data_IF_832665448319
#
_entry.id   IF_832665448319
#
_cell.length_a   1.000
_cell.length_b   1.000
_cell.length_c   1.000
_cell.angle_alpha   90.00
_cell.angle_beta   90.00
_cell.angle_gamma   90.00
#
_symmetry.space_group_name_H-M   'P 1'
#
loop_
_entity.id
_entity.type
_entity.pdbx_description
1 polymer ?
#
# COMPACT_ATOMS: atom_id res chain seq x y z
N UNK A 1 -19.41 35.34 1.80
CA UNK A 1 -19.15 34.30 2.02
C UNK A 1 -18.71 34.30 3.62
N UNK A 2 -19.15 32.92 3.86
CA UNK A 2 -19.21 32.37 5.19
C UNK A 2 -17.25 32.94 5.45
N UNK A 3 -16.60 33.00 6.66
CA UNK A 3 -15.41 33.32 6.76
C UNK A 3 -15.35 32.09 8.30
N UNK A 4 -14.02 31.85 7.98
CA UNK A 4 -13.41 30.78 9.43
C UNK A 4 -12.29 31.51 9.53
N UNK A 5 -11.61 31.37 10.78
CA UNK A 5 -10.65 31.66 11.79
C UNK A 5 -10.22 30.23 12.32
N UNK A 6 -9.02 29.61 12.49
CA UNK A 6 -8.56 28.96 13.13
C UNK A 6 -7.37 29.15 14.53
N UNK A 7 -7.78 28.71 15.74
CA UNK A 7 -7.00 29.44 17.04
C UNK A 7 -6.07 27.80 17.16
N UNK A 8 -4.33 28.24 17.09
CA UNK A 8 -3.70 26.90 17.19
C UNK A 8 -3.14 27.52 18.08
N UNK A 9 -2.85 26.88 19.36
CA UNK A 9 -2.48 27.51 21.03
C UNK A 9 -1.40 27.71 20.42
N UNK A 10 0.02 27.24 19.97
CA UNK A 10 0.98 27.73 19.81
C UNK A 10 1.48 28.88 18.19
N UNK A 11 0.61 28.81 17.63
CA UNK A 11 0.31 29.73 16.84
C UNK A 11 -0.32 31.33 16.61
N UNK A 12 -1.40 31.15 17.56
CA UNK A 12 -2.36 32.41 17.49
C UNK A 12 -3.30 31.80 16.03
N UNK A 13 -4.43 33.10 16.05
CA UNK A 13 -5.39 33.17 14.80
C UNK A 13 -4.78 32.79 13.54
N UNK A 14 -5.45 31.70 12.81
CA UNK A 14 -5.52 31.95 11.39
C UNK A 14 -6.74 31.97 10.53
N UNK A 15 -6.64 32.93 9.28
CA UNK A 15 -7.40 33.67 8.48
C UNK A 15 -8.06 34.93 8.19
N UNK A 16 -9.17 35.30 8.14
CA UNK A 16 -10.14 34.63 7.11
C UNK A 16 -9.58 33.84 6.43
N UNK A 17 -10.30 32.10 6.13
CA UNK A 17 -9.47 31.30 5.38
C UNK A 17 -11.33 30.65 4.55
N UNK A 18 -11.78 30.52 3.67
CA UNK A 18 -12.71 29.42 3.13
C UNK A 18 -13.11 27.88 4.01
N UNK A 19 -14.26 27.62 3.77
CA UNK A 19 -14.41 26.49 4.60
C UNK A 19 -14.07 25.33 3.63
N UNK A 20 -13.47 25.32 2.55
CA UNK A 20 -12.70 23.92 1.56
C UNK A 20 -11.39 24.25 2.50
N UNK A 21 -11.21 25.59 2.55
CA UNK A 21 -9.54 25.42 3.01
C UNK A 21 -9.76 24.55 4.25
N UNK A 22 -10.64 25.00 5.26
CA UNK A 22 -10.51 24.66 6.99
C UNK A 22 -10.67 22.94 6.25
N UNK A 23 -11.53 22.47 5.65
CA UNK A 23 -12.05 20.98 4.92
C UNK A 23 -10.65 20.51 4.64
N UNK A 24 -9.80 20.92 3.99
CA UNK A 24 -8.63 20.70 3.38
C UNK A 24 -7.66 19.94 4.70
N UNK A 25 -7.29 21.24 5.38
CA UNK A 25 -6.45 21.28 6.60
C UNK A 25 -7.05 20.01 7.64
N UNK A 26 -7.98 19.70 7.63
CA UNK A 26 -8.48 19.10 8.78
C UNK A 26 -8.05 17.39 8.09
N UNK A 27 -8.29 17.44 6.94
CA UNK A 27 -7.91 15.86 5.70
C UNK A 27 -6.46 16.24 5.57
N UNK A 28 -5.62 17.08 5.63
CA UNK A 28 -4.39 16.93 6.13
C UNK A 28 -3.79 16.75 7.22
N UNK A 29 -4.74 16.49 8.28
CA UNK A 29 -4.21 16.44 9.44
C UNK A 29 -4.07 17.87 9.96
N UNK A 30 -3.78 18.87 9.85
CA UNK A 30 -3.13 20.16 10.22
C UNK A 30 -3.99 20.97 11.17
N UNK A 31 -4.95 20.41 11.12
CA UNK A 31 -6.60 21.14 12.11
C UNK A 31 -6.46 19.70 12.67
N UNK A 32 -6.61 19.76 14.22
CA UNK A 32 -6.23 18.99 15.14
C UNK A 32 -7.54 19.10 16.44
N UNK A 33 -7.99 17.69 17.17
CA UNK A 33 -8.87 18.36 18.35
C UNK A 33 -7.89 19.47 19.14
N UNK A 34 -7.01 19.82 19.59
CA UNK A 34 -6.25 21.09 20.13
C UNK A 34 -6.79 22.28 19.50
N UNK A 35 -7.31 22.53 18.55
CA UNK A 35 -7.54 23.59 17.98
C UNK A 35 -8.74 23.92 18.21
N UNK A 36 -9.15 25.33 17.85
CA UNK A 36 -10.24 26.27 18.32
C UNK A 36 -10.56 27.01 16.77
N UNK A 37 -11.88 26.64 16.52
CA UNK A 37 -12.52 27.66 15.28
C UNK A 37 -13.50 28.43 15.37
N UNK A 38 -13.66 29.82 14.39
CA UNK A 38 -14.78 30.59 14.97
C UNK A 38 -15.06 31.25 13.11
N UNK A 39 -16.12 31.29 13.46
CA UNK A 39 -17.02 31.26 11.96
C UNK A 39 -17.92 32.60 12.15
N UNK A 40 -17.26 33.55 11.05
CA UNK A 40 -18.20 34.87 10.57
C UNK A 40 -18.18 35.83 11.88
N UNK A 41 -16.13 35.76 12.60
CA UNK A 41 -16.36 36.29 14.05
C UNK A 41 -17.18 36.28 14.80
N UNK A 42 -17.40 35.24 15.44
CA UNK A 42 -18.21 34.27 16.71
C UNK A 42 -17.11 33.98 17.33
N UNK A 43 -17.72 33.17 18.78
CA UNK A 43 -16.65 32.72 19.53
C UNK A 43 -15.91 31.46 18.92
N UNK A 44 -14.84 31.23 19.18
CA UNK A 44 -14.01 30.01 19.12
C UNK A 44 -14.41 29.01 20.20
N UNK A 45 -14.74 27.56 19.08
CA UNK A 45 -15.07 26.87 19.51
C UNK A 45 -14.50 25.55 19.18
N UNK A 46 -14.34 24.46 19.79
CA UNK A 46 -13.78 23.08 19.22
C UNK A 46 -14.17 22.99 17.97
N UNK A 47 -13.03 22.22 17.52
CA UNK A 47 -13.76 21.77 15.98
C UNK A 47 -14.64 21.28 15.67
N UNK A 48 -15.13 19.62 16.94
CA UNK A 48 -15.77 19.09 16.66
C UNK A 48 -17.36 19.71 16.70
N UNK A 49 -17.66 21.33 17.45
CA UNK A 49 -18.92 21.62 17.32
C UNK A 49 -19.15 22.17 15.66
N UNK A 50 -18.29 22.53 14.56
CA UNK A 50 -19.22 22.43 13.49
C UNK A 50 -19.03 21.34 12.75
N UNK A 51 -19.78 20.82 12.43
CA UNK A 51 -20.47 19.42 12.04
C UNK A 51 -20.05 19.29 10.07
N UNK A 52 -19.77 20.81 9.32
CA UNK A 52 -19.01 21.22 8.17
C UNK A 52 -17.70 21.17 8.41
N UNK A 53 -16.91 20.69 9.37
CA UNK A 53 -15.50 20.98 9.66
C UNK A 53 -15.08 19.45 10.63
N UNK A 54 -15.77 18.98 10.99
CA UNK A 54 -15.64 17.57 12.05
C UNK A 54 -15.67 16.48 10.85
N UNK A 55 -15.09 15.73 10.65
CA UNK A 55 -14.88 14.57 10.21
C UNK A 55 -16.53 13.65 11.09
N UNK A 56 -17.48 14.03 10.10
CA UNK A 56 -18.43 12.75 10.28
C UNK A 56 -18.46 11.54 10.02
N UNK A 57 -18.80 10.69 10.70
CA UNK A 57 -18.98 9.07 10.99
C UNK A 57 -19.65 9.17 9.67
N UNK A 58 -19.33 8.54 8.33
CA UNK A 58 -19.93 8.93 7.10
C UNK A 58 -21.38 8.26 6.84
N UNK A 59 -22.85 9.61 7.27
CA UNK A 59 -23.50 8.79 7.31
C UNK A 59 -24.05 9.76 5.80
N UNK A 60 -24.05 8.84 5.41
CA UNK A 60 -24.93 8.72 4.20
C UNK A 60 -25.25 9.59 3.30
N UNK A 61 -25.36 10.42 2.84
CA UNK A 61 -25.57 11.10 0.97
C UNK A 61 -24.03 11.41 0.73
N UNK A 62 -23.38 10.39 -0.01
CA UNK A 62 -22.23 10.63 -1.00
C UNK A 62 -22.61 10.06 -2.26
N UNK A 63 -22.69 11.21 -2.99
CA UNK A 63 -22.24 9.87 -4.36
C UNK A 63 -20.92 9.61 -4.50
N UNK A 64 -20.54 9.42 -3.50
CA UNK A 64 -19.21 8.41 -3.74
C UNK A 64 -19.24 7.12 -4.22
N UNK A 65 -18.38 7.01 -5.12
CA UNK A 65 -18.84 5.59 -6.62
C UNK A 65 -18.64 4.37 -5.41
N UNK A 66 -19.72 3.74 -6.00
CA UNK A 66 -20.25 2.37 -5.66
C UNK A 66 -18.69 1.29 -5.42
N UNK A 67 -17.57 0.85 -4.19
CA UNK A 67 -17.08 -0.09 -4.75
C UNK A 67 -17.69 -1.40 -6.04
N UNK A 68 -16.99 -1.26 -7.13
CA UNK A 68 -17.19 -2.28 -8.67
C UNK A 68 -16.66 -3.93 -7.84
N UNK A 69 -15.60 -3.59 -6.77
CA UNK A 69 -15.50 -5.09 -6.33
C UNK A 69 -14.99 -4.68 -4.73
N UNK A 70 -15.16 -5.73 -3.81
CA UNK A 70 -14.76 -5.79 -2.41
C UNK A 70 -15.00 -6.96 -1.76
N UNK A 71 -13.94 -7.04 -0.41
CA UNK A 71 -13.64 -7.87 -0.12
C UNK A 71 -13.02 -8.36 0.82
N UNK A 72 -12.56 -9.06 1.62
CA UNK A 72 -11.62 -9.25 3.18
C UNK A 72 -10.22 -9.73 2.66
N UNK A 73 -8.91 -9.13 3.73
CA UNK A 73 -7.66 -9.07 3.53
C UNK A 73 -7.11 -10.96 4.24
N UNK A 74 -8.05 -11.69 5.46
CA UNK A 74 -7.70 -12.28 5.40
C UNK A 74 -8.12 -13.76 4.62
N UNK A 75 -9.14 -13.21 3.82
CA UNK A 75 -9.81 -14.36 2.62
C UNK A 75 -8.90 -14.42 2.09
N UNK A 76 -8.50 -13.19 0.97
CA UNK A 76 -7.79 -12.86 -0.23
C UNK A 76 -6.59 -12.04 -0.13
N UNK A 77 -5.45 -12.58 0.34
CA UNK A 77 -4.45 -11.48 0.79
C UNK A 77 -3.91 -10.71 -0.35
N UNK A 78 -3.71 -9.57 0.14
CA UNK A 78 -3.02 -8.72 -0.96
C UNK A 78 -2.58 -8.88 -2.18
N UNK A 79 -1.44 -10.17 -2.08
CA UNK A 79 -0.57 -11.13 -3.15
C UNK A 79 -2.06 -11.20 -4.28
N UNK A 80 -2.52 -11.93 -3.42
CA UNK A 80 -3.88 -12.96 -4.45
C UNK A 80 -4.50 -11.29 -5.30
N UNK A 81 -5.54 -10.47 -4.71
CA UNK A 81 -6.34 -9.30 -5.08
C UNK A 81 -5.07 -8.75 -5.97
N UNK A 82 -4.20 -7.90 -5.64
CA UNK A 82 -2.92 -7.67 -6.18
C UNK A 82 -2.86 -8.23 -7.67
N UNK A 83 -2.47 -9.20 -7.97
CA UNK A 83 -1.88 -9.78 -8.52
C UNK A 83 -3.25 -10.27 -9.23
N UNK A 84 -4.06 -10.34 -9.23
CA UNK A 84 -5.32 -10.84 -10.23
C UNK A 84 -5.72 -9.25 -10.98
N UNK A 85 -5.66 -8.26 -10.12
CA UNK A 85 -5.77 -6.99 -11.03
C UNK A 85 -4.67 -6.31 -11.75
N UNK A 86 -3.51 -7.21 -11.27
CA UNK A 86 -2.43 -7.11 -12.99
C UNK A 86 -2.75 -7.55 -13.85
N UNK A 87 -3.04 -8.51 -14.10
CA UNK A 87 -3.03 -9.79 -14.78
C UNK A 87 -4.03 -9.74 -15.62
N UNK A 88 -5.57 -9.11 -14.83
CA UNK A 88 -6.73 -8.56 -15.56
C UNK A 88 -6.45 -7.31 -16.45
N UNK A 89 -5.47 -6.52 -16.52
CA UNK A 89 -5.43 -5.53 -16.73
C UNK A 89 -5.97 -4.28 -16.38
N UNK A 90 -6.37 -4.13 -15.00
CA UNK A 90 -7.31 -3.23 -13.82
C UNK A 90 -6.83 -1.64 -14.30
N UNK A 91 -7.91 -0.77 -14.53
CA UNK A 91 -7.56 0.43 -14.53
C UNK A 91 -8.35 1.22 -13.68
N UNK A 92 -8.18 2.42 -12.09
CA UNK A 92 -9.01 2.14 -11.18
C UNK A 92 -8.33 2.41 -9.80
N UNK A 93 -8.81 2.50 -9.01
CA UNK A 93 -8.16 2.30 -7.63
C UNK A 93 -8.68 1.68 -6.77
N UNK A 94 -7.63 0.77 -6.07
CA UNK A 94 -7.70 -0.12 -5.29
C UNK A 94 -7.26 0.37 -3.96
N UNK A 95 -8.38 0.90 -3.09
CA UNK A 95 -8.56 0.92 -1.49
C UNK A 95 -8.13 -0.38 -0.72
N UNK A 96 -7.52 -0.10 0.54
CA UNK A 96 -7.35 -1.01 1.58
C UNK A 96 -6.89 -0.40 3.01
N UNK A 97 -7.82 -0.78 3.56
CA UNK A 97 -8.58 -0.34 4.97
C UNK A 97 -8.36 -1.45 6.11
N UNK A 98 -6.87 -0.86 6.99
CA UNK A 98 -7.16 -2.05 8.18
C UNK A 98 -7.63 -0.82 8.74
N UNK A 99 -7.55 -1.23 10.52
CA UNK A 99 -8.23 -1.03 11.45
C UNK A 99 -8.08 0.61 11.81
N UNK A 100 -7.01 1.16 11.94
CA UNK A 100 -6.28 2.40 11.91
C UNK A 100 -5.95 2.78 10.75
N UNK A 101 -5.51 2.21 9.83
CA UNK A 101 -4.65 3.13 9.05
C UNK A 101 -5.30 2.64 7.80
N UNK A 102 -4.81 3.17 6.70
CA UNK A 102 -5.43 2.63 4.88
C UNK A 102 -4.08 3.42 3.83
N UNK A 103 -4.74 2.47 2.65
CA UNK A 103 -3.71 2.87 1.63
C UNK A 103 -4.55 2.92 0.22
N UNK A 104 -4.11 3.53 -0.52
CA UNK A 104 -5.08 3.96 -1.87
C UNK A 104 -4.30 3.53 -2.96
N UNK A 105 -4.02 2.55 -3.80
CA UNK A 105 -3.31 2.35 -5.46
C UNK A 105 -4.31 2.64 -6.28
N UNK A 106 -3.68 3.34 -7.11
CA UNK A 106 -4.09 3.96 -8.33
C UNK A 106 -3.09 3.12 -9.47
N UNK A 107 -4.35 2.43 -10.02
CA UNK A 107 -3.81 1.33 -11.03
C UNK A 107 -4.22 1.49 -12.80
N UNK A 108 -3.27 1.49 -13.85
CA UNK A 108 -3.33 1.67 -14.68
C UNK A 108 -2.89 0.33 -15.61
N UNK A 109 -3.64 -0.48 -16.15
CA UNK A 109 -3.47 -1.89 -16.97
C UNK A 109 -3.10 -2.04 -16.33
N UNK A 110 -3.50 -2.66 -14.77
CA UNK A 110 -2.91 -3.39 -13.53
C UNK A 110 -1.18 -3.05 -13.67
N UNK A 111 -1.12 -1.49 -13.72
CA UNK A 111 0.36 -1.07 -13.14
C UNK A 111 -0.02 -0.02 -12.40
N UNK A 112 0.82 -0.29 -10.95
CA UNK A 112 0.66 0.91 -9.81
C UNK A 112 1.51 2.24 -10.39
N UNK A 113 0.47 2.83 -10.68
CA UNK A 113 0.92 4.39 -10.86
C UNK A 113 1.00 5.14 -9.87
N UNK A 114 0.76 5.32 -8.90
CA UNK A 114 0.68 5.95 -6.96
C UNK A 114 0.01 5.00 -6.31
N UNK A 115 0.36 5.02 -5.14
CA UNK A 115 0.28 4.91 -3.97
C UNK A 115 -0.03 5.41 -2.86
N UNK A 116 -0.89 5.44 -1.98
CA UNK A 116 -1.07 6.75 -0.95
C UNK A 116 -1.07 6.02 0.34
N UNK A 117 -0.55 6.70 1.45
CA UNK A 117 -0.60 5.92 2.87
C UNK A 117 -1.17 6.84 3.38
N UNK A 118 -1.82 6.30 4.77
CA UNK A 118 -2.18 7.14 6.40
C UNK A 118 -0.66 7.02 6.87
N UNK A 119 -0.09 5.75 7.13
CA UNK A 119 1.07 5.89 8.15
C UNK A 119 2.15 6.83 7.94
N UNK A 120 2.27 7.85 9.37
CA UNK A 120 2.87 8.59 9.29
C UNK A 120 4.55 8.29 9.12
N UNK A 121 4.77 7.35 9.40
CA UNK A 121 6.36 6.68 8.75
C UNK A 121 6.54 6.57 7.80
N UNK A 122 5.64 6.23 6.66
CA UNK A 122 5.77 6.02 5.26
C UNK A 122 5.49 7.06 4.52
N UNK A 123 5.81 8.45 5.28
CA UNK A 123 5.65 9.82 4.38
C UNK A 123 6.84 10.24 3.62
N UNK A 124 7.30 10.80 2.58
CA UNK A 124 8.59 10.97 2.27
C UNK A 124 9.39 11.57 2.98
N UNK A 125 9.03 12.76 4.03
CA UNK A 125 10.46 12.68 4.93
C UNK A 125 10.95 11.72 5.91
N UNK A 126 10.06 11.40 6.54
CA UNK A 126 10.20 10.30 7.77
C UNK A 126 10.68 8.84 6.34
N UNK A 127 10.65 8.61 5.56
CA UNK A 127 11.01 7.55 4.77
C UNK A 127 12.69 8.24 4.95
N UNK A 128 13.18 9.52 4.07
CA UNK A 128 14.54 10.08 3.73
C UNK A 128 15.10 10.03 4.79
N UNK A 129 14.49 10.13 6.24
CA UNK A 129 15.28 10.13 7.53
C UNK A 129 15.51 8.22 7.94
N UNK A 130 14.84 7.85 7.51
CA UNK A 130 14.48 6.35 8.37
C UNK A 130 15.76 5.86 7.11
N UNK A 131 16.10 6.16 5.96
CA UNK A 131 17.03 5.91 5.11
C UNK A 131 18.54 6.59 4.89
N UNK A 132 18.64 7.06 6.13
CA UNK A 132 19.44 8.35 6.18
C UNK A 132 20.24 8.82 5.16
N UNK A 133 19.07 9.61 4.10
CA UNK A 133 19.24 10.44 3.50
C UNK A 133 19.46 11.83 3.46
N UNK A 134 18.39 12.02 4.45
CA UNK A 134 18.53 13.68 5.45
C UNK A 134 18.73 13.17 6.72
N UNK A 135 19.24 14.36 7.63
CA UNK A 135 18.94 14.04 9.14
C UNK A 135 17.90 14.70 9.55
N UNK A 136 17.43 14.14 10.53
CA UNK A 136 15.95 15.01 10.87
C UNK A 136 16.06 16.46 11.24
N UNK A 137 17.03 16.98 11.72
CA UNK A 137 16.58 18.43 11.84
C UNK A 137 16.92 19.23 10.30
N UNK A 138 17.71 18.82 9.40
CA UNK A 138 17.53 18.83 7.68
C UNK A 138 15.90 18.62 7.38
N UNK A 139 15.23 17.41 8.05
CA UNK A 139 13.39 17.67 7.77
C UNK A 139 12.93 18.98 8.30
N UNK A 140 13.34 18.79 9.21
CA UNK A 140 12.38 19.92 10.26
C UNK A 140 12.80 21.31 9.64
N UNK A 141 13.93 21.70 9.00
CA UNK A 141 14.19 22.76 8.22
C UNK A 141 13.42 22.71 7.04
N UNK A 142 13.51 22.21 6.55
CA UNK A 142 12.55 21.93 5.32
C UNK A 142 11.03 21.83 5.38
N UNK A 143 10.49 21.11 6.12
CA UNK A 143 9.09 21.59 6.53
C UNK A 143 9.21 22.79 6.84
N UNK A 144 9.80 23.71 7.87
CA UNK A 144 9.44 25.24 8.34
C UNK A 144 9.51 26.10 7.08
N UNK A 145 10.65 25.15 5.95
CA UNK A 145 10.95 26.17 4.49
C UNK A 145 9.70 26.27 3.84
N UNK A 146 9.09 25.18 3.67
CA UNK A 146 7.50 25.04 2.67
C UNK A 146 6.97 26.42 2.76
N UNK A 147 6.98 27.15 1.55
CA UNK A 147 6.05 28.49 1.60
C UNK A 147 4.37 27.89 0.61
N UNK A 148 3.69 28.78 0.91
CA UNK A 148 2.16 28.67 0.68
C UNK A 148 2.04 28.35 -0.94
N UNK A 149 2.95 28.47 -1.90
CA UNK A 149 2.99 28.79 -3.40
C UNK A 149 2.98 27.44 -3.72
N UNK A 150 4.29 26.80 -3.03
CA UNK A 150 4.85 25.22 -3.79
C UNK A 150 4.78 24.71 -2.56
N UNK A 151 3.96 24.14 -2.06
CA UNK A 151 3.53 23.37 -0.62
C UNK A 151 4.25 21.58 -0.60
N UNK A 152 5.21 21.06 -1.66
CA UNK A 152 4.91 20.23 -1.46
C UNK A 152 6.69 19.64 -1.33
N UNK A 153 7.10 18.93 -0.68
CA UNK A 153 8.33 19.01 0.35
C UNK A 153 9.50 18.45 -0.22
N UNK A 154 8.96 17.56 -1.62
CA UNK A 154 10.09 17.54 -2.27
C UNK A 154 10.52 18.26 -3.05
N UNK A 155 10.39 19.31 -3.84
CA UNK A 155 10.78 20.25 -4.33
C UNK A 155 11.33 21.70 -3.16
N UNK A 156 11.20 21.32 -2.33
CA UNK A 156 11.62 22.27 -1.04
C UNK A 156 12.97 21.74 -0.81
N UNK A 157 12.90 20.47 -0.86
CA UNK A 157 13.99 19.41 -0.35
C UNK A 157 15.38 19.77 -1.40
N UNK A 158 14.62 20.19 -2.62
CA UNK A 158 15.90 20.24 -3.82
C UNK A 158 16.11 21.70 -3.62
N UNK A 159 15.13 22.66 -3.73
CA UNK A 159 15.70 23.85 -3.17
C UNK A 159 16.63 24.38 -2.54
N UNK A 160 16.54 24.09 -0.98
CA UNK A 160 17.78 23.78 0.00
C UNK A 160 18.59 22.97 -0.29
N UNK A 161 19.08 22.49 -1.43
CA UNK A 161 20.76 22.25 -2.15
C UNK A 161 20.66 20.16 -1.32
N UNK A 162 19.56 19.87 -0.60
CA UNK A 162 19.28 18.43 0.34
C UNK A 162 19.18 17.09 -0.40
N UNK A 163 18.71 17.52 -1.64
CA UNK A 163 18.76 16.29 -2.77
C UNK A 163 18.51 17.06 -4.14
N UNK A 164 19.28 16.01 -5.01
CA UNK A 164 19.00 16.40 -6.51
C UNK A 164 17.58 16.03 -6.70
N UNK A 165 17.09 16.38 -8.33
CA UNK A 165 15.88 15.77 -9.06
C UNK A 165 16.04 14.09 -8.93
N UNK A 166 16.73 13.75 -9.49
CA UNK A 166 17.36 12.34 -9.77
C UNK A 166 17.27 11.78 -7.80
N UNK A 167 17.53 12.16 -7.66
CA UNK A 167 18.00 11.66 -5.64
C UNK A 167 16.12 11.78 -5.18
N UNK A 168 15.67 12.33 -5.57
CA UNK A 168 14.01 12.37 -5.09
C UNK A 168 13.16 11.85 -6.08
N UNK A 169 13.82 11.57 -7.13
CA UNK A 169 12.63 10.27 -7.93
C UNK A 169 12.78 8.94 -7.64
N UNK A 170 14.27 8.53 -7.62
CA UNK A 170 14.86 7.61 -6.85
C UNK A 170 14.13 6.96 -5.45
N UNK A 171 13.93 8.13 -4.85
CA UNK A 171 13.61 8.21 -3.20
C UNK A 171 11.80 8.00 -3.34
N UNK A 172 11.48 8.52 -4.14
CA UNK A 172 9.87 8.39 -4.78
C UNK A 172 9.33 7.36 -4.80
N UNK A 173 10.27 6.57 -5.87
CA UNK A 173 9.79 5.30 -6.58
C UNK A 173 10.08 3.84 -5.29
N UNK A 174 11.29 4.34 -4.55
CA UNK A 174 11.34 3.08 -3.65
C UNK A 174 10.30 2.85 -2.48
N UNK A 175 9.80 4.59 -1.95
CA UNK A 175 9.06 4.44 -1.07
C UNK A 175 7.47 4.34 -1.73
N UNK A 176 7.36 4.38 -2.77
CA UNK A 176 6.02 3.72 -3.04
C UNK A 176 6.29 1.99 -3.28
N UNK A 177 7.18 1.59 -3.63
CA UNK A 177 7.52 0.07 -3.68
C UNK A 177 7.52 -0.02 -2.44
N UNK A 178 7.90 0.64 -1.39
CA UNK A 178 7.99 -0.44 0.02
C UNK A 178 6.59 -0.16 0.81
N UNK A 179 5.54 0.85 0.53
CA UNK A 179 4.40 0.69 0.82
C UNK A 179 3.89 -0.22 0.11
N UNK A 180 3.80 -1.09 -1.35
CA UNK A 180 3.39 -2.13 -1.93
C UNK A 180 3.67 -3.29 -1.06
N UNK A 181 5.22 -3.12 -1.08
CA UNK A 181 5.55 -4.60 -0.15
C UNK A 181 5.01 -4.38 1.33
N UNK A 182 4.80 -3.57 2.43
CA UNK A 182 4.30 -3.21 3.17
C UNK A 182 2.55 -4.18 3.52
N UNK A 183 1.95 -3.88 2.26
CA UNK A 183 0.43 -4.24 1.88
C UNK A 183 1.16 -5.59 2.07
N UNK A 184 1.76 -6.25 1.57
CA UNK A 184 1.59 -7.55 1.56
C UNK A 184 1.70 -8.56 2.97
N UNK A 185 2.01 -7.57 3.86
CA UNK A 185 2.57 -8.36 5.02
C UNK A 185 1.02 -8.23 6.00
N UNK A 186 -0.24 -7.39 5.26
CA UNK A 186 -1.18 -7.17 6.30
C UNK A 186 -1.97 -8.45 6.31
N UNK A 187 -2.52 -9.06 7.09
CA UNK A 187 -2.97 -10.21 7.11
C UNK A 187 -4.72 -10.38 7.32
N UNK A 188 -5.13 -9.09 8.01
CA UNK A 188 -6.70 -8.34 7.79
C UNK A 188 -6.78 -7.27 7.84
N UNK A 189 -8.14 -6.99 6.98
CA UNK A 189 -8.75 -5.58 6.39
C UNK A 189 -9.52 -5.88 5.49
N UNK A 190 -9.99 -4.68 4.93
CA UNK A 190 -11.03 -4.90 3.52
C UNK A 190 -10.39 -3.98 2.72
N UNK A 191 -10.04 -4.63 1.47
CA UNK A 191 -10.00 -3.87 -0.20
C UNK A 191 -11.12 -3.96 -0.60
N UNK A 192 -11.22 -2.57 -1.47
CA UNK A 192 -12.12 -1.87 -2.06
C UNK A 192 -11.60 -1.17 -3.45
N UNK A 193 -12.62 -1.91 -4.85
CA UNK A 193 -11.89 -1.27 -5.63
C UNK A 193 -13.19 -0.45 -6.87
N UNK A 194 -12.36 0.24 -7.49
CA UNK A 194 -13.51 1.46 -7.74
C UNK A 194 -12.60 1.52 -9.74
N UNK A 195 -13.52 0.79 -10.08
CA UNK A 195 -13.27 0.77 -12.00
C UNK A 195 -13.23 2.39 -12.11
N UNK A 196 -12.15 2.87 -12.90
CA UNK A 196 -12.13 4.06 -13.67
C UNK A 196 -11.63 5.31 -13.21
N UNK A 197 -11.65 5.33 -11.76
CA UNK A 197 -10.98 6.39 -10.77
C UNK A 197 -9.37 6.63 -10.87
N UNK A 198 -8.87 7.80 -11.78
CA UNK A 198 -7.96 8.14 -12.09
C UNK A 198 -7.10 8.49 -10.90
N UNK A 199 -5.88 8.91 -11.21
CA UNK A 199 -5.09 9.92 -10.53
C UNK A 199 -5.34 10.89 -10.86
N UNK A 200 -5.31 12.21 -10.61
CA UNK A 200 -5.25 13.25 -11.04
C UNK A 200 -3.58 14.22 -10.76
N UNK A 201 -2.90 13.85 -9.91
CA UNK A 201 -1.71 14.25 -9.90
C UNK A 201 -0.50 13.38 -10.38
N UNK A 202 0.47 14.11 -10.70
CA UNK A 202 1.52 13.66 -11.46
C UNK A 202 1.78 11.82 -11.36
N UNK A 203 1.66 11.54 -12.37
CA UNK A 203 2.11 10.00 -12.39
C UNK A 203 3.84 9.52 -12.57
N UNK A 204 4.12 9.13 -10.96
CA UNK A 204 5.28 8.54 -11.16
C UNK A 204 5.33 6.73 -12.25
N UNK A 205 6.80 7.30 -12.87
CA UNK A 205 6.81 5.58 -13.28
C UNK A 205 8.34 4.94 -12.78
N UNK A 206 6.74 3.95 -12.00
CA UNK A 206 7.93 3.18 -11.07
C UNK A 206 8.11 2.35 -11.25
N UNK A 207 8.01 2.13 -12.72
CA UNK A 207 8.87 1.24 -13.38
C UNK A 207 9.02 -0.41 -13.03
N UNK A 208 7.87 -0.48 -12.04
CA UNK A 208 7.35 -1.76 -11.54
C UNK A 208 7.10 -3.27 -11.89
N UNK A 209 8.01 -3.93 -12.28
CA UNK A 209 7.17 -5.28 -12.71
C UNK A 209 6.30 -5.91 -11.44
N UNK A 210 5.34 -5.99 -11.84
CA UNK A 210 4.21 -6.83 -10.16
C UNK A 210 4.92 -8.23 -10.40
N UNK A 211 5.46 -8.96 -11.23
CA UNK A 211 5.94 -10.68 -10.88
C UNK A 211 7.03 -10.18 -9.98
N UNK A 212 7.73 -9.61 -10.49
CA UNK A 212 9.00 -9.47 -9.68
C UNK A 212 8.93 -8.52 -8.20
N UNK A 213 7.60 -7.94 -7.69
CA UNK A 213 7.45 -7.29 -6.43
C UNK A 213 6.83 -8.17 -6.10
N UNK A 214 6.02 -8.91 -6.13
CA UNK A 214 5.35 -10.14 -5.26
C UNK A 214 6.08 -10.99 -4.68
N UNK A 215 7.30 -11.34 -5.55
CA UNK A 215 8.27 -12.32 -4.86
C UNK A 215 9.27 -11.81 -4.00
N UNK A 216 9.60 -10.41 -4.14
CA UNK A 216 10.24 -9.99 -3.25
C UNK A 216 9.46 -9.66 -1.75
N UNK A 217 8.61 -9.23 -2.08
CA UNK A 217 7.47 -9.12 -0.47
C UNK A 217 7.49 -10.58 -0.09
N UNK A 218 6.83 -11.61 -1.05
CA UNK A 218 7.12 -13.04 -0.48
C UNK A 218 8.26 -13.62 0.08
N UNK A 219 9.48 -13.08 0.03
CA UNK A 219 11.21 -13.87 0.33
C UNK A 219 11.39 -12.96 1.82
N UNK A 220 10.39 -11.47 1.59
CA UNK A 220 10.51 -10.84 3.42
C UNK A 220 9.81 -11.45 4.08
N UNK A 221 8.31 -12.53 4.25
CA UNK A 221 7.66 -13.11 4.90
C UNK A 221 8.17 -13.72 6.01
N UNK A 222 7.68 -13.90 7.30
CA UNK A 222 8.00 -14.80 8.44
C UNK A 222 8.01 -16.38 7.79
N UNK A 223 8.73 -17.35 8.34
CA UNK A 223 8.83 -18.30 8.29
C UNK A 223 7.54 -19.07 8.84
N UNK A 224 6.40 -18.93 9.91
CA UNK A 224 5.75 -19.27 10.98
C UNK A 224 4.44 -18.77 10.22
N UNK A 225 4.81 -17.63 9.33
CA UNK A 225 3.71 -17.10 8.40
C UNK A 225 3.35 -18.05 7.32
N UNK A 226 4.46 -18.60 6.47
CA UNK A 226 4.18 -19.53 5.52
C UNK A 226 3.43 -20.94 5.85
N UNK A 227 4.29 -20.97 6.80
CA UNK A 227 3.52 -22.73 7.94
C UNK A 227 2.19 -22.65 7.82
N UNK A 228 1.69 -21.37 8.56
CA UNK A 228 0.44 -20.79 9.29
C UNK A 228 -0.64 -21.10 8.01
N UNK A 229 -0.14 -20.30 6.88
CA UNK A 229 -1.25 -20.30 6.06
C UNK A 229 -1.18 -21.85 5.10
N UNK A 230 0.39 -22.50 5.13
CA UNK A 230 0.13 -23.59 4.19
C UNK A 230 -0.47 -24.83 4.92
N UNK A 231 -0.28 -24.53 6.68
CA UNK A 231 -0.48 -25.76 7.54
C UNK A 231 -1.82 -26.69 6.82
N UNK A 232 -2.98 -26.24 6.40
CA UNK A 232 -3.93 -26.64 6.06
C UNK A 232 -4.04 -27.51 4.44
N UNK A 233 -2.56 -27.39 3.87
CA UNK A 233 -2.68 -28.00 2.39
C UNK A 233 -1.29 -29.07 2.69
N UNK A 234 -0.33 -29.13 3.52
CA UNK A 234 0.60 -29.95 4.13
C UNK A 234 0.48 -31.20 2.98
N UNK A 235 -0.67 -32.23 3.26
CA UNK A 235 -1.46 -33.53 3.22
C UNK A 235 -2.34 -33.18 1.43
N UNK A 236 -1.88 -32.15 0.86
CA UNK A 236 -2.54 -32.08 -0.23
C UNK A 236 -1.68 -32.27 -1.56
N UNK A 237 -2.01 -32.96 -2.51
CA UNK A 237 -1.05 -32.51 -3.72
C UNK A 237 -1.19 -31.51 -4.39
N UNK A 238 0.34 -30.84 -4.61
CA UNK A 238 0.46 -29.60 -5.43
C UNK A 238 0.30 -29.53 -6.64
N UNK A 239 -0.85 -28.84 -7.51
CA UNK A 239 -0.94 -29.41 -8.74
C UNK A 239 -0.72 -27.65 -9.62
N UNK A 240 -0.32 -27.84 -10.42
CA UNK A 240 -0.21 -26.68 -11.34
C UNK A 240 -1.62 -26.16 -12.43
N UNK A 241 -1.49 -24.92 -11.91
CA UNK A 241 -2.78 -24.21 -12.80
C UNK A 241 -2.46 -24.43 -14.36
N UNK A 242 -3.40 -24.62 -14.77
CA UNK A 242 -3.10 -24.85 -16.77
C UNK A 242 -3.95 -23.21 -17.07
N UNK A 243 -2.94 -22.13 -17.32
CA UNK A 243 -3.34 -20.93 -17.95
C UNK A 243 -3.43 -19.45 -17.13
N UNK A 244 -2.66 -19.75 -15.34
CA UNK A 244 -1.47 -18.56 -15.26
C UNK A 244 -0.63 -18.93 -14.77
N UNK A 245 0.34 -19.63 -15.74
CA UNK A 245 1.47 -19.54 -15.58
C UNK A 245 2.46 -18.00 -15.17
N UNK A 246 2.29 -17.67 -14.21
CA UNK A 246 3.53 -16.30 -13.97
C UNK A 246 4.76 -17.24 -14.31
N UNK A 247 5.10 -17.36 -15.43
CA UNK A 247 6.32 -17.98 -16.16
C UNK A 247 7.39 -17.44 -15.27
N UNK A 248 8.26 -18.66 -14.70
CA UNK A 248 9.29 -18.98 -13.85
C UNK A 248 9.99 -18.31 -14.08
N UNK A 249 10.30 -17.56 -15.19
CA UNK A 249 11.00 -16.14 -15.99
C UNK A 249 10.27 -15.40 -15.46
N UNK A 250 9.19 -14.67 -15.57
CA UNK A 250 9.00 -13.46 -15.28
C UNK A 250 8.77 -13.24 -13.67
N UNK A 251 8.86 -14.35 -12.63
CA UNK A 251 8.99 -13.91 -11.22
C UNK A 251 10.46 -14.05 -11.04
N UNK A 252 11.36 -13.80 -11.74
CA UNK A 252 12.59 -13.91 -11.59
C UNK A 252 13.62 -14.52 -10.50
N UNK A 253 12.79 -15.76 -10.33
CA UNK A 253 13.16 -16.92 -9.51
C UNK A 253 14.82 -17.14 -8.91
N UNK A 254 15.21 -17.67 -8.16
CA UNK A 254 16.63 -18.01 -7.99
C UNK A 254 16.65 -19.47 -8.59
N UNK A 255 17.62 -20.06 -9.01
CA UNK A 255 17.99 -21.39 -9.14
C UNK A 255 17.37 -22.87 -8.37
N UNK A 256 17.51 -22.16 -7.04
CA UNK A 256 16.81 -23.34 -6.26
C UNK A 256 15.66 -23.14 -6.09
N UNK A 257 14.75 -22.26 -6.22
CA UNK A 257 12.98 -22.04 -5.99
C UNK A 257 12.75 -21.95 -7.55
N UNK A 258 13.31 -21.84 -8.54
CA UNK A 258 12.79 -22.50 -9.91
C UNK A 258 12.88 -24.08 -9.83
N UNK A 259 13.95 -24.68 -9.14
CA UNK A 259 14.03 -26.09 -9.24
C UNK A 259 12.81 -26.55 -8.33
N UNK A 260 12.54 -26.05 -7.42
CA UNK A 260 11.37 -26.25 -6.53
C UNK A 260 10.13 -25.81 -7.49
N UNK A 261 9.63 -24.75 -7.99
CA UNK A 261 8.50 -24.60 -8.61
C UNK A 261 8.41 -25.75 -10.27
N UNK A 262 9.43 -25.78 -10.92
CA UNK A 262 9.34 -26.79 -11.40
C UNK A 262 9.55 -28.61 -10.92
N UNK A 263 9.32 -28.74 -9.75
CA UNK A 263 9.14 -30.11 -9.07
C UNK A 263 7.83 -30.13 -8.74
N UNK A 264 6.69 -29.05 -9.08
CA UNK A 264 5.48 -29.11 -9.06
C UNK A 264 5.30 -29.86 -9.78
N UNK A 265 4.89 -31.47 -9.81
CA UNK A 265 4.05 -32.13 -11.10
C UNK A 265 2.75 -32.75 -11.23
N UNK A 266 1.89 -32.14 -9.62
CA UNK A 266 0.74 -32.84 -9.42
C UNK A 266 0.56 -34.16 -8.31
N UNK A 267 1.60 -34.70 -8.63
CA UNK A 267 2.08 -36.35 -7.97
C UNK A 267 3.05 -36.21 -6.42
N UNK A 268 3.11 -34.77 -5.93
CA UNK A 268 3.79 -35.10 -4.94
C UNK A 268 3.19 -33.77 -4.08
N UNK A 269 2.33 -34.50 -2.38
CA UNK A 269 2.01 -33.32 -1.27
C UNK A 269 2.68 -32.70 -1.25
N UNK A 270 2.77 -31.12 -0.30
CA UNK A 270 3.16 -29.87 -0.21
C UNK A 270 4.53 -30.30 0.84
N UNK A 271 3.64 -31.70 1.88
CA UNK A 271 4.68 -31.97 2.57
C UNK A 271 6.00 -32.43 2.37
N UNK A 272 5.86 -33.33 1.00
CA UNK A 272 6.74 -34.16 0.24
C UNK A 272 7.89 -33.35 -0.45
N UNK A 273 7.44 -32.02 -0.85
CA UNK A 273 7.78 -31.09 -1.97
C UNK A 273 8.88 -30.47 -0.80
N UNK A 274 8.53 -29.88 0.31
CA UNK A 274 9.13 -29.11 1.29
C UNK A 274 9.77 -29.88 2.50
N UNK A 275 9.41 -31.40 2.49
CA UNK A 275 10.03 -32.02 3.19
C UNK A 275 11.70 -32.43 2.91
N UNK A 276 12.39 -33.17 4.26
CA UNK A 276 14.09 -33.21 4.09
C UNK A 276 14.89 -32.38 3.72
N UNK A 277 14.48 -30.79 3.19
CA UNK A 277 15.19 -30.15 3.08
C UNK A 277 15.52 -29.45 4.14
N UNK A 278 16.91 -28.59 4.37
CA UNK A 278 17.67 -27.86 5.21
C UNK A 278 16.97 -26.50 5.25
N UNK A 279 16.86 -25.73 6.62
CA UNK A 279 16.26 -24.75 7.17
C UNK A 279 15.61 -23.72 5.90
N UNK A 280 16.93 -22.63 5.24
CA UNK A 280 17.01 -21.99 4.27
C UNK A 280 16.13 -22.70 3.29
N UNK A 281 16.35 -24.09 2.51
CA UNK A 281 15.87 -24.45 1.61
C UNK A 281 14.13 -24.30 1.84
N UNK A 282 13.83 -24.80 2.85
CA UNK A 282 12.66 -25.43 2.91
C UNK A 282 12.18 -23.87 3.18
N UNK A 283 12.43 -23.14 3.85
CA UNK A 283 12.18 -21.38 3.84
C UNK A 283 11.55 -21.34 2.40
N UNK A 284 12.69 -21.58 1.78
CA UNK A 284 12.34 -21.16 -0.10
C UNK A 284 11.32 -21.66 -0.45
N UNK A 285 11.31 -23.16 0.05
CA UNK A 285 10.11 -24.01 -0.74
C UNK A 285 9.34 -23.63 -0.57
N UNK A 286 8.84 -23.30 0.66
CA UNK A 286 7.24 -23.04 1.59
C UNK A 286 6.59 -21.51 0.99
N UNK A 287 7.74 -20.62 0.66
CA UNK A 287 7.96 -19.17 0.19
C UNK A 287 7.42 -19.78 -1.69
N UNK A 288 7.94 -20.20 -2.60
CA UNK A 288 7.55 -20.78 -3.47
C UNK A 288 5.76 -20.80 -3.22
N UNK A 289 5.91 -22.43 -2.87
CA UNK A 289 4.59 -22.97 -2.98
C UNK A 289 3.16 -22.17 -2.29
N UNK A 290 3.92 -21.01 -1.31
CA UNK A 290 2.97 -20.37 -1.31
C UNK A 290 2.41 -19.45 -2.12
N UNK A 291 3.62 -18.51 -2.75
CA UNK A 291 3.53 -17.58 -3.48
C UNK A 291 2.71 -18.15 -4.92
N UNK A 292 2.74 -18.87 -5.42
CA UNK A 292 2.09 -19.98 -6.44
C UNK A 292 1.01 -19.64 -5.94
N UNK A 293 0.48 -20.43 -4.98
CA UNK A 293 -1.35 -20.56 -4.14
C UNK A 293 -1.65 -19.22 -4.75
N UNK A 294 -1.15 -18.17 -4.11
CA UNK A 294 -1.86 -17.00 -4.13
C UNK A 294 -2.18 -16.05 -5.11
N UNK A 295 -1.25 -16.40 -6.11
CA UNK A 295 -1.53 -16.27 -7.57
C UNK A 295 -1.93 -16.88 -8.44
N UNK A 296 -2.40 -17.94 -8.00
CA UNK A 296 -3.65 -18.92 -8.60
C UNK A 296 -3.02 -20.05 -9.61
N UNK A 297 -1.16 -19.67 -9.53
CA UNK A 297 -0.45 -20.72 -10.44
C UNK A 297 -0.27 -22.07 -10.04
N UNK A 298 -0.67 -22.73 -8.52
CA UNK A 298 -0.92 -23.35 -7.93
C UNK A 298 -2.62 -23.97 -7.48
N UNK A 299 -2.91 -25.29 -7.10
CA UNK A 299 -3.82 -25.45 -6.65
C UNK A 299 -3.57 -26.42 -5.44
N UNK A 300 -4.51 -27.33 -4.39
CA UNK A 300 -4.52 -27.90 -3.86
C UNK A 300 -5.09 -28.89 -3.62
N UNK A 301 -5.03 -30.29 -3.96
CA UNK A 301 -5.88 -31.33 -4.40
C UNK A 301 -6.06 -32.57 -2.95
N UNK A 302 -7.29 -33.28 -3.01
CA UNK A 302 -7.19 -33.63 -1.81
C UNK A 302 -6.65 -35.14 -2.06
N UNK A 303 -6.72 -35.70 -3.49
CA UNK A 303 -5.83 -36.36 -4.52
C UNK A 303 -5.09 -36.49 -5.65
N UNK A 304 -4.20 -37.09 -6.10
CA UNK A 304 -3.44 -37.29 -7.03
C UNK A 304 -4.25 -37.12 -8.62
N UNK A 305 -4.24 -36.03 -9.53
CA UNK A 305 -5.30 -35.79 -10.80
C UNK A 305 -5.61 -37.28 -11.39
N UNK A 306 -6.09 -37.13 -11.74
CA UNK A 306 -6.13 -39.05 -13.22
C UNK A 306 -5.26 -38.57 -14.07
N UNK A 307 -4.55 -39.57 -14.61
CA UNK A 307 -4.08 -39.39 -15.80
C UNK A 307 -4.95 -39.15 -16.81
#
# INVERSE_FOLDING_TARGET
>A
MTDYRLHDPNRGVIGPISIETVQDLVNAGVVHDAMWVSRDGGPFLPVAAFSEISPQPANESSTEPKPTYSGDLGKNTFFKVFYRFHITHATGLLAIQATTHHKRIYLIHGQPVYVNSSLPEEKLGEYLVRKGRIERDELNVALGSMHTDDNRLGYTLIRLGLLDPPELFDALRAQQTERLVDLCTWEAGRYLYYEGITFDGEVLNLQLHVPELVIQAARGLPLDRLETRMAPHLDAYAVPTSGQVASSESLRLTAFERRVANSIDGKRTVRQIAGNLKADQRRAAMMVLYLLWEIDALSFNPSPPTA
#
